data_IF_937396066266
#
_entry.id   IF_937396066266
#
_cell.length_a   1.000
_cell.length_b   1.000
_cell.length_c   1.000
_cell.angle_alpha   90.00
_cell.angle_beta   90.00
_cell.angle_gamma   90.00
#
_symmetry.space_group_name_H-M   'P 1'
#
loop_
_entity.id
_entity.type
_entity.pdbx_description
1 polymer ?
#
# COMPACT_ATOMS: atom_id res chain seq x y z
N UNK A 1 -11.32 11.85 -20.77
CA UNK A 1 -10.17 10.91 -20.63
C UNK A 1 -9.40 10.99 -19.64
N UNK A 2 -9.54 10.30 -18.19
CA UNK A 2 -8.65 10.20 -17.01
C UNK A 2 -7.06 9.46 -17.78
N UNK A 3 -6.26 10.44 -17.75
CA UNK A 3 -4.95 10.26 -17.73
C UNK A 3 -4.90 9.43 -16.95
N UNK A 4 -3.79 8.42 -16.92
CA UNK A 4 -3.08 7.36 -16.15
C UNK A 4 -2.27 8.08 -15.41
N UNK A 5 -1.95 8.16 -13.76
CA UNK A 5 -1.13 8.93 -12.97
C UNK A 5 -0.22 8.14 -13.27
N UNK A 6 0.73 8.57 -13.64
CA UNK A 6 2.26 8.35 -13.87
C UNK A 6 2.96 8.24 -13.17
N UNK A 7 2.69 8.77 -11.62
CA UNK A 7 3.24 8.72 -10.77
C UNK A 7 3.62 7.50 -9.51
N UNK A 8 5.12 6.69 -9.14
CA UNK A 8 5.12 6.15 -8.12
C UNK A 8 4.26 6.57 -6.63
N UNK A 9 4.45 7.98 -6.43
CA UNK A 9 4.09 7.98 -5.01
C UNK A 9 2.92 8.02 -4.62
N UNK A 10 2.14 7.49 -3.31
CA UNK A 10 1.33 7.16 -2.39
C UNK A 10 1.49 8.19 -1.62
N UNK A 11 0.95 9.36 -1.14
CA UNK A 11 0.91 9.67 0.33
C UNK A 11 -0.21 9.23 1.31
N UNK A 12 0.54 8.71 2.03
CA UNK A 12 -0.31 8.56 3.00
C UNK A 12 -1.62 9.41 4.65
N UNK A 13 -2.29 9.03 4.58
CA UNK A 13 -3.13 9.99 5.21
C UNK A 13 -3.05 9.58 6.89
N UNK A 14 -2.07 9.10 7.65
CA UNK A 14 -2.06 8.66 8.34
C UNK A 14 -2.11 9.37 9.94
N UNK A 15 -2.44 9.12 10.72
CA UNK A 15 -2.78 9.78 12.07
C UNK A 15 -3.29 11.46 11.95
N UNK A 16 -4.11 11.25 10.88
CA UNK A 16 -4.90 12.67 10.47
C UNK A 16 -6.56 13.15 10.99
N UNK A 17 -7.23 13.87 11.18
CA UNK A 17 -8.49 14.35 10.76
C UNK A 17 -9.05 14.22 9.99
N UNK A 18 -10.25 14.15 9.21
CA UNK A 18 -10.91 14.06 8.05
C UNK A 18 -10.64 15.30 7.38
N UNK A 19 -10.88 16.48 8.51
CA UNK A 19 -10.18 17.59 8.10
C UNK A 19 -9.20 18.13 7.43
N UNK A 20 -7.98 17.61 8.09
CA UNK A 20 -6.78 17.50 7.87
C UNK A 20 -6.56 16.77 6.91
N UNK A 21 -7.26 15.71 6.63
CA UNK A 21 -6.62 14.80 5.71
C UNK A 21 -7.14 15.47 4.08
N UNK A 22 -8.52 16.53 4.29
CA UNK A 22 -8.94 16.79 3.19
C UNK A 22 -8.07 18.55 2.80
N UNK A 23 -7.99 19.04 3.39
CA UNK A 23 -6.98 20.22 3.78
C UNK A 23 -5.75 19.86 3.54
N UNK A 24 -5.26 18.78 2.91
CA UNK A 24 -4.01 18.40 2.83
C UNK A 24 -3.95 18.04 1.31
N UNK A 25 -5.38 17.29 0.90
CA UNK A 25 -5.69 16.89 -0.21
C UNK A 25 -6.01 17.82 -0.88
N UNK A 26 -6.52 19.05 -0.83
CA UNK A 26 -6.50 20.62 -1.39
C UNK A 26 -5.71 20.80 -1.26
N UNK A 27 -3.99 21.26 -1.44
CA UNK A 27 -2.62 21.33 -1.18
C UNK A 27 -2.21 20.38 -2.56
N UNK A 28 -2.62 19.06 -2.56
CA UNK A 28 -1.69 17.86 -3.37
C UNK A 28 -2.38 18.03 -4.57
N UNK A 29 -1.49 17.76 -5.33
CA UNK A 29 -1.91 17.81 -7.33
C UNK A 29 -2.71 16.19 -7.45
N UNK A 30 -4.00 15.68 -8.07
CA UNK A 30 -3.96 14.21 -8.08
C UNK A 30 -4.09 13.71 -9.61
N UNK A 31 -2.93 14.39 -9.97
CA UNK A 31 -1.85 14.16 -11.15
C UNK A 31 -0.65 13.54 -10.53
N UNK A 32 -0.09 13.74 -9.44
CA UNK A 32 1.10 13.92 -9.18
C UNK A 32 1.01 13.29 -7.98
N UNK A 33 -0.04 12.24 -7.45
CA UNK A 33 0.46 11.02 -6.20
C UNK A 33 -1.01 10.79 -6.32
N UNK A 34 -1.13 9.41 -5.79
CA UNK A 34 -2.28 8.80 -4.97
C UNK A 34 -2.22 8.89 -3.57
N UNK A 35 -3.54 8.86 -3.19
CA UNK A 35 -3.86 8.51 -1.62
C UNK A 35 -4.47 7.32 -0.95
N UNK A 36 -3.26 7.20 0.09
CA UNK A 36 -3.64 5.94 1.05
C UNK A 36 -4.73 6.64 2.48
N UNK A 37 -5.61 5.56 2.82
CA UNK A 37 -6.80 6.25 3.62
C UNK A 37 -6.29 4.63 4.15
N UNK A 38 -5.82 4.44 5.74
CA UNK A 38 -5.67 3.83 6.29
C UNK A 38 -6.98 3.57 7.36
N UNK A 39 -6.62 2.27 8.37
CA UNK A 39 -7.71 1.56 9.45
C UNK A 39 -7.81 3.03 10.32
N UNK A 40 -7.09 4.04 10.62
CA UNK A 40 -8.11 4.49 11.47
C UNK A 40 -8.53 5.67 11.11
N UNK A 41 -8.10 6.28 9.82
CA UNK A 41 -9.04 7.24 9.25
C UNK A 41 -10.55 6.77 8.82
N UNK A 42 -10.24 5.63 7.99
CA UNK A 42 -11.43 4.84 8.07
C UNK A 42 -12.28 4.37 8.91
N UNK A 43 -12.11 3.97 10.11
CA UNK A 43 -12.51 3.61 11.07
C UNK A 43 -13.87 5.07 11.81
N UNK A 44 -13.25 6.14 11.40
CA UNK A 44 -13.15 7.03 12.29
C UNK A 44 -14.15 8.09 11.16
N UNK A 45 -14.18 7.79 9.82
CA UNK A 45 -15.13 8.23 8.74
C UNK A 45 -15.58 7.39 7.59
N UNK A 46 -15.78 6.48 8.17
CA UNK A 46 -16.27 5.53 6.90
C UNK A 46 -15.99 5.63 5.63
N UNK A 47 -17.03 5.17 4.73
CA UNK A 47 -16.91 5.04 3.52
C UNK A 47 -16.69 6.81 2.65
N UNK A 48 -17.06 7.62 3.38
CA UNK A 48 -17.28 8.89 3.08
C UNK A 48 -16.45 9.74 3.17
N UNK A 49 -14.91 9.82 3.59
CA UNK A 49 -13.30 9.85 3.65
C UNK A 49 -13.17 9.79 1.90
N UNK A 50 -13.63 7.83 1.23
CA UNK A 50 -13.51 8.00 0.05
C UNK A 50 -13.97 8.64 -0.69
N UNK A 51 -15.14 8.83 -0.93
CA UNK A 51 -15.85 9.70 -1.36
C UNK A 51 -15.56 11.13 -1.56
N UNK A 52 -15.16 11.70 -0.33
CA UNK A 52 -14.62 13.22 -0.49
C UNK A 52 -13.27 13.09 -1.31
N UNK A 53 -12.11 11.93 -1.49
CA UNK A 53 -11.13 12.30 -1.95
C UNK A 53 -11.17 11.70 -3.71
N UNK A 54 -12.31 11.42 -3.95
CA UNK A 54 -12.68 10.64 -5.08
C UNK A 54 -13.41 12.02 -5.75
N UNK A 55 -14.42 13.04 -5.18
CA UNK A 55 -14.79 14.22 -5.35
C UNK A 55 -13.31 15.31 -6.38
N UNK A 56 -11.75 15.21 -5.16
CA UNK A 56 -10.74 15.73 -5.73
C UNK A 56 -9.84 14.91 -6.37
N UNK A 57 -10.99 13.89 -7.64
CA UNK A 57 -10.14 13.43 -8.40
C UNK A 57 -8.95 12.68 -7.96
N UNK A 58 -8.45 12.18 -6.50
CA UNK A 58 -8.05 11.43 -6.04
C UNK A 58 -8.33 10.06 -6.85
N UNK A 59 -6.85 8.78 -7.17
CA UNK A 59 -7.20 7.61 -6.64
C UNK A 59 -6.60 7.08 -5.80
N UNK A 60 -7.48 6.06 -4.68
CA UNK A 60 -7.09 5.88 -3.21
C UNK A 60 -6.67 4.74 -2.93
N UNK A 61 -5.78 3.99 -2.41
CA UNK A 61 -5.76 2.95 -1.90
C UNK A 61 -6.43 2.83 -0.93
N UNK A 62 -6.59 2.39 -0.73
CA UNK A 62 -7.89 1.46 0.74
C UNK A 62 -7.37 0.10 1.74
N UNK A 63 -6.21 0.72 2.38
CA UNK A 63 -5.13 0.20 3.36
C UNK A 63 -5.96 -0.58 4.37
N UNK A 64 -6.70 -1.13 4.60
CA UNK A 64 -7.68 -2.10 5.83
C UNK A 64 -6.66 -3.47 6.16
N UNK A 65 -6.01 -4.08 5.36
CA UNK A 65 -5.34 -4.80 5.73
C UNK A 65 -6.27 -6.28 5.59
N UNK A 66 -7.70 -6.67 5.10
CA UNK A 66 -8.81 -7.48 5.26
C UNK A 66 -7.83 -8.69 5.95
N UNK A 67 -8.35 -9.62 7.17
CA UNK A 67 -7.59 -10.55 7.15
C UNK A 67 -8.46 -11.28 7.86
N UNK A 68 -9.54 -12.35 7.23
CA UNK A 68 -10.68 -12.79 8.09
C UNK A 68 -10.83 -14.51 6.94
N UNK A 69 -11.65 -15.16 7.33
CA UNK A 69 -12.33 -16.38 6.48
C UNK A 69 -12.52 -16.03 5.28
N UNK A 70 -12.41 -17.03 4.05
CA UNK A 70 -12.55 -16.76 2.88
C UNK A 70 -13.53 -15.86 2.27
N UNK A 71 -14.81 -16.30 2.56
CA UNK A 71 -15.87 -15.27 2.23
C UNK A 71 -16.15 -14.20 2.59
N UNK A 72 -15.63 -13.56 4.21
CA UNK A 72 -15.87 -12.53 4.58
C UNK A 72 -14.60 -11.47 4.01
N UNK A 73 -13.55 -12.51 4.14
CA UNK A 73 -12.51 -11.46 2.93
C UNK A 73 -12.79 -10.90 1.89
N UNK A 74 -13.40 -12.09 0.99
CA UNK A 74 -13.78 -12.12 -0.28
C UNK A 74 -14.92 -11.04 -0.45
N UNK A 75 -15.82 -10.76 0.54
CA UNK A 75 -17.15 -10.01 0.66
C UNK A 75 -16.87 -8.06 0.99
N UNK A 76 -15.40 -8.30 1.98
CA UNK A 76 -14.99 -6.88 2.24
C UNK A 76 -14.12 -6.35 1.18
N UNK A 77 -13.22 -7.08 0.07
CA UNK A 77 -12.96 -6.53 -1.03
C UNK A 77 -13.50 -6.03 -2.16
N UNK A 78 -14.91 -6.68 -2.32
CA UNK A 78 -15.62 -6.58 -3.10
C UNK A 78 -16.53 -5.21 -2.70
N UNK A 79 -16.93 -5.33 -1.38
CA UNK A 79 -17.49 -3.90 -1.03
C UNK A 79 -16.34 -2.71 -0.75
N UNK A 80 -15.12 -2.84 -0.63
CA UNK A 80 -14.21 -2.10 -1.34
C UNK A 80 -13.94 -1.54 -2.96
N UNK A 81 -14.37 -2.55 -3.58
CA UNK A 81 -13.93 -2.49 -4.93
C UNK A 81 -15.45 -1.37 -5.95
N UNK A 82 -16.56 -1.59 -5.14
CA UNK A 82 -17.92 -0.70 -5.04
C UNK A 82 -17.74 0.47 -4.84
N UNK A 83 -16.73 1.25 -3.72
CA UNK A 83 -16.85 2.36 -3.52
C UNK A 83 -15.89 2.70 -4.28
N UNK A 84 -15.32 2.34 -5.80
CA UNK A 84 -14.68 3.10 -6.61
C UNK A 84 -12.79 3.23 -6.22
N UNK A 85 -12.00 2.46 -5.63
CA UNK A 85 -10.73 2.59 -5.27
C UNK A 85 -10.35 2.00 -6.00
N UNK A 86 -8.98 2.39 -6.11
CA UNK A 86 -7.89 2.09 -6.88
C UNK A 86 -7.04 0.71 -6.17
N UNK A 87 -6.90 0.55 -5.23
CA UNK A 87 -6.06 -0.22 -4.94
C UNK A 87 -6.31 -0.70 -3.43
N UNK A 88 -7.25 -2.29 -2.76
CA UNK A 88 -7.04 -2.49 -1.63
C UNK A 88 -6.01 -3.56 -1.52
N UNK A 89 -5.74 -3.93 0.01
CA UNK A 89 -4.83 -5.20 0.26
C UNK A 89 -5.87 -6.10 1.21
N UNK A 90 -5.35 -7.31 1.42
CA UNK A 90 -5.58 -8.08 2.47
C UNK A 90 -4.06 -8.60 2.98
N UNK A 91 -4.04 -9.43 4.20
CA UNK A 91 -2.80 -9.93 4.40
C UNK A 91 -2.78 -11.26 3.89
N UNK A 92 -1.45 -12.09 3.64
CA UNK A 92 -1.29 -12.77 2.58
C UNK A 92 -1.15 -14.38 3.65
N UNK A 93 -1.16 -14.24 5.29
CA UNK A 93 -1.20 -14.79 5.86
C UNK A 93 -3.40 -15.37 6.50
N UNK A 94 -3.96 -14.82 5.51
CA UNK A 94 -5.49 -15.17 5.39
C UNK A 94 -5.46 -16.36 4.40
N UNK A 95 -4.35 -16.91 3.50
CA UNK A 95 -4.22 -17.94 2.81
C UNK A 95 -4.59 -18.01 1.54
N UNK A 96 -4.05 -18.91 0.50
CA UNK A 96 -4.65 -18.90 -0.39
C UNK A 96 -6.27 -19.39 -0.90
N UNK A 97 -6.82 -19.60 -0.63
CA UNK A 97 -8.20 -19.50 -0.23
C UNK A 97 -8.93 -18.04 -0.23
N UNK A 98 -8.43 -17.69 0.79
CA UNK A 98 -9.06 -15.85 1.15
C UNK A 98 -8.48 -15.59 -0.28
N UNK A 99 -7.67 -15.41 -0.46
CA UNK A 99 -6.85 -14.61 -1.45
C UNK A 99 -7.55 -14.82 -2.83
N UNK A 100 -7.58 -16.16 -3.11
CA UNK A 100 -8.17 -16.58 -4.62
C UNK A 100 -9.47 -15.90 -4.66
N UNK A 101 -10.57 -16.41 -3.95
CA UNK A 101 -11.54 -16.29 -3.69
C UNK A 101 -11.81 -14.51 -3.81
N UNK A 102 -11.02 -13.74 -2.79
CA UNK A 102 -11.27 -12.43 -3.61
C UNK A 102 -10.80 -12.27 -4.74
N UNK A 103 -10.07 -12.42 -5.07
CA UNK A 103 -9.23 -12.18 -6.50
C UNK A 103 -10.53 -12.12 -7.61
N UNK A 104 -10.96 -13.58 -7.68
CA UNK A 104 -12.43 -14.16 -8.41
C UNK A 104 -13.14 -13.39 -8.34
N UNK A 105 -13.69 -12.63 -6.92
CA UNK A 105 -15.02 -12.02 -7.13
C UNK A 105 -14.62 -10.66 -8.25
N UNK A 106 -13.90 -10.12 -7.98
CA UNK A 106 -13.20 -8.77 -8.55
C UNK A 106 -13.44 -8.94 -9.85
N UNK A 107 -12.99 -10.43 -10.19
CA UNK A 107 -12.76 -11.04 -11.76
C UNK A 107 -14.46 -10.87 -12.46
N UNK A 108 -15.09 -11.52 -11.58
CA UNK A 108 -16.21 -11.95 -11.80
C UNK A 108 -17.48 -10.41 -11.92
N UNK A 109 -16.46 -9.34 -11.21
CA UNK A 109 -17.73 -7.65 -10.99
C UNK A 109 -17.06 -7.26 -12.53
N UNK A 110 -16.39 -7.68 -13.05
CA UNK A 110 -15.11 -6.50 -14.33
C UNK A 110 -14.67 -5.52 -13.61
N UNK A 111 -14.26 -5.37 -11.97
CA UNK A 111 -13.52 -4.31 -11.29
C UNK A 111 -12.01 -4.35 -11.35
N UNK A 112 -11.57 -2.98 -11.50
CA UNK A 112 -10.10 -2.86 -12.39
C UNK A 112 -9.37 -2.67 -10.74
N UNK A 113 -10.22 -2.66 -9.77
CA UNK A 113 -9.21 -2.13 -8.59
C UNK A 113 -8.28 -3.58 -8.24
N UNK A 114 -7.20 -2.82 -7.71
CA UNK A 114 -5.61 -3.95 -8.00
C UNK A 114 -5.81 -4.33 -6.62
N UNK A 115 -5.38 -5.58 -6.65
CA UNK A 115 -5.79 -6.21 -4.91
C UNK A 115 -4.27 -7.16 -4.89
N UNK A 116 -3.51 -6.46 -3.44
CA UNK A 116 -2.47 -6.92 -3.21
C UNK A 116 -2.50 -7.44 -1.60
N UNK A 117 -1.46 -8.10 -1.20
CA UNK A 117 -1.39 -8.85 -0.30
C UNK A 117 -0.56 -7.96 0.93
N UNK A 118 -0.28 -7.61 2.26
CA UNK A 118 0.73 -7.67 2.88
C UNK A 118 1.19 -8.99 3.38
N UNK A 119 2.60 -8.99 2.93
CA UNK A 119 3.76 -10.14 3.90
C UNK A 119 4.10 -10.06 5.35
N UNK A 120 5.10 -9.41 5.75
CA UNK A 120 5.25 -9.39 6.65
C UNK A 120 5.15 -7.92 7.25
N UNK A 121 5.13 -7.19 8.30
CA UNK A 121 4.90 -5.75 8.52
C UNK A 121 6.13 -5.56 8.41
N UNK A 122 6.76 -3.89 8.55
CA UNK A 122 7.89 -3.79 8.14
C UNK A 122 8.39 -3.27 10.02
N UNK A 123 7.37 -3.34 10.55
CA UNK A 123 7.65 -2.92 12.15
C UNK A 123 8.25 -4.36 12.76
N UNK A 124 7.86 -5.49 12.35
CA UNK A 124 7.98 -7.27 12.77
C UNK A 124 9.56 -7.45 12.33
N UNK A 125 10.45 -7.66 13.68
CA UNK A 125 12.06 -8.29 13.14
C UNK A 125 11.62 -10.22 13.30
N UNK A 126 12.98 -10.79 13.21
CA UNK A 126 12.59 -12.24 13.52
C UNK A 126 11.97 -12.67 14.79
N UNK A 127 12.88 -12.03 16.21
CA UNK A 127 12.04 -11.87 17.46
C UNK A 127 10.09 -12.31 17.46
N UNK A 128 9.60 -10.72 16.95
CA UNK A 128 8.21 -11.07 16.96
C UNK A 128 7.75 -12.22 15.70
N UNK A 129 8.35 -12.50 14.48
CA UNK A 129 8.03 -13.29 14.28
C UNK A 129 8.02 -15.00 15.24
N UNK A 130 8.99 -14.94 15.93
CA UNK A 130 9.07 -16.11 16.45
C UNK A 130 8.00 -16.39 17.63
N UNK A 131 7.68 -14.90 17.86
CA UNK A 131 6.20 -15.37 19.12
C UNK A 131 5.12 -15.27 18.06
N UNK A 132 5.02 -15.49 17.12
CA UNK A 132 3.95 -16.13 16.58
C UNK A 132 4.27 -17.58 15.61
N UNK A 133 4.88 -18.28 16.10
CA UNK A 133 5.42 -19.50 15.70
C UNK A 133 6.10 -19.59 14.49
N UNK A 134 6.37 -19.05 13.90
CA UNK A 134 7.54 -18.59 12.85
C UNK A 134 8.91 -18.54 12.76
N UNK A 135 9.34 -20.19 12.77
CA UNK A 135 11.26 -20.02 12.53
C UNK A 135 12.22 -20.12 11.70
N UNK A 136 11.19 -19.86 10.83
CA UNK A 136 12.26 -20.14 9.28
C UNK A 136 13.07 -18.58 9.04
N UNK A 137 12.60 -17.41 9.88
CA UNK A 137 13.12 -16.33 9.68
C UNK A 137 12.46 -15.09 8.87
N UNK A 138 12.40 -13.95 8.86
CA UNK A 138 12.08 -12.82 8.12
C UNK A 138 11.87 -12.79 6.55
N UNK A 139 13.38 -13.17 5.83
CA UNK A 139 13.00 -13.19 4.51
C UNK A 139 12.56 -14.20 3.70
N UNK A 140 12.15 -15.68 4.64
CA UNK A 140 11.66 -16.82 3.99
C UNK A 140 10.17 -16.88 4.21
N UNK A 141 9.92 -15.98 5.34
CA UNK A 141 8.51 -16.10 5.50
C UNK A 141 7.68 -14.87 4.83
N UNK A 142 8.83 -13.72 4.56
CA UNK A 142 8.09 -12.63 3.00
C UNK A 142 7.94 -13.34 1.59
N UNK A 143 9.28 -14.40 1.51
CA UNK A 143 9.26 -14.89 -0.06
C UNK A 143 8.18 -15.82 -0.13
N UNK A 144 7.97 -16.66 0.94
CA UNK A 144 6.91 -17.49 0.82
C UNK A 144 5.30 -16.91 1.06
N UNK A 145 5.26 -16.18 1.20
CA UNK A 145 4.07 -15.16 1.56
C UNK A 145 3.94 -14.52 0.16
N UNK A 146 5.33 -13.98 -0.76
CA UNK A 146 4.62 -13.58 -1.70
C UNK A 146 4.39 -14.30 -2.88
N UNK A 147 5.25 -15.53 -2.91
CA UNK A 147 4.73 -16.14 -3.69
C UNK A 147 3.62 -17.19 -3.65
N UNK A 148 2.94 -17.46 -2.48
CA UNK A 148 1.42 -17.90 -2.18
C UNK A 148 0.70 -16.86 -2.69
N UNK A 149 0.83 -15.28 -2.32
CA UNK A 149 0.45 -14.16 -2.87
C UNK A 149 0.11 -14.31 -4.62
N UNK A 150 1.00 -14.40 -5.13
CA UNK A 150 1.37 -14.45 -6.92
C UNK A 150 0.49 -15.68 -7.17
N UNK A 151 0.82 -17.00 -6.74
CA UNK A 151 -0.25 -17.86 -6.71
C UNK A 151 -1.93 -17.97 -6.71
N UNK A 152 -1.89 -17.19 -5.73
CA UNK A 152 -3.07 -16.56 -5.79
C UNK A 152 -4.33 -16.05 -6.83
N UNK A 153 -3.17 -15.58 -7.55
CA UNK A 153 -3.18 -14.50 -8.66
C UNK A 153 -3.31 -13.08 -8.33
N UNK A 154 -2.87 -12.70 -6.92
CA UNK A 154 -3.17 -11.31 -7.07
C UNK A 154 -1.92 -10.32 -7.79
N UNK A 155 -2.32 -8.92 -7.63
CA UNK A 155 -1.74 -8.20 -8.45
C UNK A 155 -0.02 -7.68 -7.90
N UNK A 156 0.33 -7.47 -6.61
CA UNK A 156 0.97 -7.27 -5.64
C UNK A 156 1.06 -7.82 -4.06
N UNK A 157 2.22 -7.05 -3.81
CA UNK A 157 2.27 -7.12 -2.19
C UNK A 157 2.71 -6.36 -1.78
N UNK A 158 2.48 -5.73 -0.48
CA UNK A 158 3.03 -4.70 0.71
C UNK A 158 4.08 -4.93 0.62
N UNK A 159 5.85 -4.78 0.92
CA UNK A 159 6.81 -5.06 0.95
C UNK A 159 7.56 -4.00 1.70
N UNK A 160 8.78 -4.49 2.20
CA UNK A 160 9.83 -3.88 2.54
C UNK A 160 10.86 -2.86 0.91
N UNK A 161 11.24 -2.44 0.90
CA UNK A 161 12.07 -1.82 -0.52
C UNK A 161 13.64 -2.37 0.08
N UNK A 162 14.02 -2.90 1.02
CA UNK A 162 14.87 -3.66 1.16
C UNK A 162 14.96 -5.14 0.77
N UNK A 163 13.31 -5.65 0.25
CA UNK A 163 13.10 -6.99 0.07
C UNK A 163 12.81 -6.87 -1.76
N UNK A 164 13.06 -5.81 -2.02
CA UNK A 164 12.24 -5.51 -3.63
C UNK A 164 13.05 -6.67 -4.29
N UNK A 165 14.30 -6.32 -4.93
CA UNK A 165 14.84 -7.37 -5.90
C UNK A 165 14.60 -8.83 -5.55
N UNK A 166 15.04 -9.15 -4.85
CA UNK A 166 14.53 -10.80 -4.49
C UNK A 166 13.28 -11.01 -4.74
N UNK A 167 12.06 -10.41 -4.32
CA UNK A 167 10.98 -10.72 -4.94
C UNK A 167 10.71 -10.41 -6.15
N UNK A 168 11.05 -9.41 -6.84
CA UNK A 168 10.98 -9.24 -8.07
C UNK A 168 11.44 -10.32 -9.22
N UNK A 169 13.26 -10.71 -8.73
CA UNK A 169 13.40 -11.96 -9.14
C UNK A 169 12.62 -13.60 -9.00
N UNK A 170 11.88 -13.80 -7.54
CA UNK A 170 11.00 -14.65 -7.68
C UNK A 170 9.80 -14.25 -8.20
N UNK A 171 9.00 -13.17 -7.96
CA UNK A 171 7.88 -13.13 -8.68
C UNK A 171 7.23 -12.58 -10.17
N UNK A 172 8.70 -12.06 -10.43
CA UNK A 172 8.32 -11.19 -11.88
C UNK A 172 8.41 -9.80 -11.84
N UNK A 173 8.68 -9.71 -12.86
CA UNK A 173 8.36 -8.10 -13.00
C UNK A 173 7.42 -7.13 -13.08
N UNK A 174 6.66 -7.90 -13.39
CA UNK A 174 4.63 -7.35 -13.55
C UNK A 174 4.16 -7.88 -12.43
N UNK A 175 4.41 -7.97 -11.43
CA UNK A 175 4.29 -8.48 -9.58
C UNK A 175 4.59 -7.01 -9.52
N UNK A 176 3.00 -6.32 -8.74
CA UNK A 176 3.22 -5.15 -7.88
C UNK A 176 4.13 -5.04 -6.73
N UNK A 177 4.97 -3.86 -6.53
CA UNK A 177 6.04 -4.20 -5.15
C UNK A 177 5.52 -2.50 -4.25
N UNK A 178 4.44 -2.68 -3.91
CA UNK A 178 4.04 -1.39 -2.61
C UNK A 178 5.06 -1.16 -1.55
N UNK A 179 5.70 -0.46 -1.08
CA UNK A 179 6.90 -0.13 -0.10
C UNK A 179 6.86 1.28 0.73
N UNK A 180 5.90 0.99 1.92
CA UNK A 180 6.13 2.13 2.87
C UNK A 180 7.95 1.64 3.48
N UNK A 181 8.06 2.84 4.44
CA UNK A 181 9.26 3.58 4.72
C UNK A 181 10.19 4.36 4.18
N UNK A 182 9.66 4.79 3.16
CA UNK A 182 9.98 5.54 1.70
C UNK A 182 10.68 7.01 2.67
N UNK A 183 11.62 7.36 2.97
CA UNK A 183 12.25 8.71 3.38
C UNK A 183 13.78 9.77 2.79
N UNK A 184 13.69 10.37 2.68
CA UNK A 184 14.12 11.55 2.07
C UNK A 184 16.09 11.31 3.20
N UNK A 185 17.02 11.82 2.78
CA UNK A 185 17.79 11.74 3.66
C UNK A 185 17.85 12.57 4.81
N UNK A 186 17.08 13.58 4.69
CA UNK A 186 17.19 14.79 5.75
C UNK A 186 15.82 14.12 6.74
N UNK A 187 15.13 13.13 6.49
CA UNK A 187 13.85 12.94 7.47
C UNK A 187 14.42 12.30 8.28
N UNK A 188 13.39 12.47 9.43
CA UNK A 188 13.67 11.06 10.52
C UNK A 188 13.17 10.32 10.42
N UNK A 189 14.09 8.83 10.96
CA UNK A 189 13.52 7.52 11.13
C UNK A 189 11.86 7.23 11.71
N UNK A 190 11.68 7.72 12.97
CA UNK A 190 10.46 7.76 13.34
C UNK A 190 10.55 6.27 14.11
N UNK A 191 9.40 5.41 13.72
CA UNK A 191 8.76 3.83 14.47
C UNK A 191 9.47 3.20 13.12
N UNK A 192 9.35 3.88 11.70
CA UNK A 192 9.88 2.70 10.29
C UNK A 192 12.03 2.35 11.13
N UNK A 193 11.28 0.33 11.03
CA UNK A 193 12.88 0.04 11.13
C UNK A 193 13.66 -0.01 10.17
N UNK A 194 13.00 -0.37 9.02
CA UNK A 194 13.67 -0.53 7.44
C UNK A 194 13.41 0.92 6.67
N UNK A 195 14.00 1.41 6.65
CA UNK A 195 13.93 2.92 5.62
C UNK A 195 15.09 2.91 4.34
N UNK A 196 14.20 3.18 3.76
CA UNK A 196 15.18 3.53 2.06
C UNK A 196 14.40 5.16 1.62
N UNK A 197 15.49 5.06 0.72
CA UNK A 197 15.59 6.83 -0.02
C UNK A 197 14.18 6.51 -1.45
N UNK A 198 13.50 7.48 -1.56
CA UNK A 198 12.50 7.17 -2.98
C UNK A 198 13.38 6.26 -4.26
N UNK A 199 14.67 6.96 -4.44
CA UNK A 199 15.44 6.66 -5.96
C UNK A 199 15.67 4.93 -5.57
N UNK A 200 16.39 4.96 -4.51
CA UNK A 200 17.15 3.49 -4.16
C UNK A 200 15.71 2.10 -4.28
N UNK A 201 15.29 2.90 -3.59
CA UNK A 201 13.76 1.66 -3.49
C UNK A 201 12.92 1.18 -5.08
N UNK A 202 12.90 2.51 -5.93
CA UNK A 202 12.79 2.70 -7.61
C UNK A 202 13.74 1.73 -7.73
N UNK A 203 15.03 1.81 -7.77
CA UNK A 203 15.87 1.23 -8.63
C UNK A 203 15.82 -0.42 -8.23
N UNK A 204 15.58 -0.64 -6.98
CA UNK A 204 15.74 -2.01 -6.09
C UNK A 204 14.44 -2.66 -7.05
N UNK A 205 13.60 -2.05 -7.45
CA UNK A 205 12.76 -2.52 -8.47
C UNK A 205 10.66 -2.12 -7.44
N UNK A 206 10.67 -1.49 -6.39
CA UNK A 206 9.43 -1.15 -6.10
C UNK A 206 8.58 -0.31 -7.48
N UNK A 207 7.57 -0.39 -7.05
CA UNK A 207 6.58 0.07 -8.06
C UNK A 207 5.79 1.06 -7.52
N UNK A 208 5.53 1.16 -6.07
CA UNK A 208 5.07 2.67 -5.52
C UNK A 208 5.82 2.52 -4.13
N UNK A 209 5.55 3.67 -3.68
CA UNK A 209 6.43 4.22 -2.67
C UNK A 209 5.49 4.90 -1.76
N UNK A 210 4.87 4.66 -0.52
CA UNK A 210 3.89 4.85 0.31
C UNK A 210 4.87 5.84 1.16
N UNK A 211 4.34 7.23 1.00
CA UNK A 211 5.26 8.04 2.12
C UNK A 211 4.07 8.72 2.80
N UNK A 212 4.44 8.90 4.04
CA UNK A 212 3.47 9.62 5.35
C UNK A 212 4.20 11.15 5.66
N UNK A 213 4.81 11.06 6.95
CA UNK A 213 5.30 12.66 7.63
C UNK A 213 6.39 13.27 6.72
N UNK A 214 6.96 12.36 5.61
CA UNK A 214 7.94 12.80 4.98
C UNK A 214 7.10 14.27 4.39
N UNK A 215 6.00 14.01 3.71
CA UNK A 215 5.17 14.89 3.02
C UNK A 215 3.94 15.63 4.12
N UNK A 216 2.88 14.58 4.78
CA UNK A 216 2.33 15.39 5.35
C UNK A 216 2.83 16.04 6.72
N UNK A 217 3.57 16.23 6.81
CA UNK A 217 4.42 17.40 8.01
C UNK A 217 5.01 18.21 7.90
N UNK A 218 5.21 18.33 6.25
CA UNK A 218 6.17 19.43 5.67
C UNK A 218 5.66 20.62 5.86
N UNK A 219 6.20 21.97 5.98
CA UNK A 219 5.85 23.37 6.02
C UNK A 219 5.31 23.39 4.66
N UNK A 220 5.29 22.99 3.39
CA UNK A 220 4.92 22.91 2.01
C UNK A 220 5.07 21.57 1.77
N UNK A 221 3.75 20.95 1.38
CA UNK A 221 3.23 19.54 1.31
C UNK A 221 3.46 18.88 -0.23
N UNK A 222 3.17 19.93 -0.68
CA UNK A 222 3.17 20.27 -2.47
C UNK A 222 4.48 20.26 -2.71
N UNK A 223 4.90 21.45 -2.54
CA UNK A 223 6.44 21.14 -3.03
C UNK A 223 7.27 20.02 -2.28
N UNK A 224 7.50 19.83 -1.26
CA UNK A 224 7.88 18.50 -0.65
C UNK A 224 7.39 17.31 -1.56
N UNK A 225 6.08 17.15 -1.97
CA UNK A 225 5.93 16.30 -3.33
C UNK A 225 6.68 16.36 -4.25
N UNK A 226 6.76 17.45 -4.91
CA UNK A 226 7.40 18.37 -6.46
C UNK A 226 9.12 17.80 -5.88
N UNK A 227 9.65 18.08 -4.95
CA UNK A 227 11.31 17.87 -4.63
C UNK A 227 11.19 16.29 -4.52
N UNK A 228 10.63 15.58 -3.98
CA UNK A 228 10.75 13.99 -4.25
C UNK A 228 10.26 13.08 -5.86
N UNK A 229 9.26 13.47 -6.34
CA UNK A 229 9.38 13.45 -7.57
C UNK A 229 10.37 13.76 -8.50
N UNK A 230 10.96 14.88 -8.56
CA UNK A 230 12.65 15.09 -9.16
C UNK A 230 13.82 14.70 -8.58
N UNK A 231 13.72 13.59 -7.68
CA UNK A 231 14.75 13.34 -6.67
C UNK A 231 14.93 11.11 -7.29
N UNK A 232 13.38 11.14 -8.22
CA UNK A 232 13.35 9.38 -8.69
C UNK A 232 14.27 9.80 -9.95
#
# INVERSE_FOLDING_TARGET
>A
MNNAINSPVIVALDNMTKDASLALADQLDPALCRLKVGKELFTRCGPEIVKALHQRQFEVFLDLKFHDIPNTTAQAVLASAELGIWMVNVHASAGLEAMSLAKQRLLDGDFKTLLIAVTVLTSMDNQALLQTGITDGLDAQVSRLAQLTKQAGLDGVVCSAQEAQTLKALCGQDFKLVTPGIRLPDDNADDQKRICTPKQALNDGSDYLVIGRSITQAADPAAKLQLILQSL
#
